data_IF_641447074175
#
_entry.id   IF_641447074175
#
_cell.length_a   1.000
_cell.length_b   1.000
_cell.length_c   1.000
_cell.angle_alpha   90.00
_cell.angle_beta   90.00
_cell.angle_gamma   90.00
#
_symmetry.space_group_name_H-M   'P 1'
#
loop_
_entity.id
_entity.type
_entity.pdbx_description
1 polymer ?
#
# COMPACT_ATOMS: atom_id res chain seq x y z
N UNK A 1 -0.65 7.26 -18.27
CA UNK A 1 -0.69 7.45 -16.56
C UNK A 1 0.53 8.13 -16.55
N UNK A 2 0.43 9.63 -16.34
CA UNK A 2 1.67 10.21 -15.65
C UNK A 2 2.50 9.09 -14.49
N UNK A 3 3.62 9.34 -14.70
CA UNK A 3 4.64 8.69 -13.50
C UNK A 3 3.96 9.13 -11.96
N UNK A 4 3.27 9.77 -11.74
CA UNK A 4 2.66 10.74 -10.52
C UNK A 4 3.14 9.76 -8.97
N UNK A 5 2.65 8.57 -9.04
CA UNK A 5 3.17 7.57 -7.76
C UNK A 5 4.17 7.46 -7.67
N UNK A 6 5.76 7.72 -8.50
CA UNK A 6 6.85 7.51 -8.23
C UNK A 6 7.74 9.04 -7.47
N UNK A 7 6.97 9.95 -8.04
CA UNK A 7 7.05 11.43 -7.40
C UNK A 7 6.75 11.57 -6.14
N UNK A 8 5.23 11.20 -5.96
CA UNK A 8 4.38 11.20 -4.02
C UNK A 8 5.49 9.73 -3.54
N UNK A 9 5.85 9.05 -3.78
CA UNK A 9 6.61 8.33 -3.05
C UNK A 9 7.67 9.01 -2.64
N UNK A 10 8.64 9.11 -3.75
CA UNK A 10 9.77 9.94 -3.52
C UNK A 10 9.40 11.19 -2.34
N UNK A 11 8.72 12.35 -2.63
CA UNK A 11 8.05 13.10 -2.00
C UNK A 11 7.79 12.98 -0.32
N UNK A 12 7.66 11.68 -0.20
CA UNK A 12 6.98 11.29 1.34
C UNK A 12 8.10 10.73 1.86
N UNK A 13 8.97 10.34 0.88
CA UNK A 13 10.69 9.88 1.43
C UNK A 13 11.24 10.67 2.23
N UNK A 14 11.38 11.45 1.29
CA UNK A 14 12.19 12.94 1.43
C UNK A 14 11.97 13.84 2.48
N UNK A 15 10.76 13.87 2.82
CA UNK A 15 10.14 14.51 4.33
C UNK A 15 10.06 13.52 5.35
N UNK A 16 10.47 12.42 4.96
CA UNK A 16 10.71 11.57 6.08
C UNK A 16 8.88 11.33 6.66
N UNK A 17 8.33 11.25 6.17
CA UNK A 17 6.81 10.80 6.37
C UNK A 17 6.62 9.28 6.21
N UNK A 18 6.91 8.99 5.16
CA UNK A 18 6.59 7.71 4.61
C UNK A 18 7.68 6.81 3.54
N UNK A 19 7.82 5.78 3.62
CA UNK A 19 8.55 4.75 2.71
C UNK A 19 7.64 4.15 2.47
N UNK A 20 7.71 4.56 0.85
CA UNK A 20 6.66 2.65 0.27
C UNK A 20 7.39 1.90 -0.22
N UNK A 21 8.69 2.09 0.43
CA UNK A 21 9.56 0.64 -0.35
C UNK A 21 10.34 -0.29 1.39
N UNK A 22 9.27 0.34 2.31
CA UNK A 22 9.83 -0.14 3.49
C UNK A 22 9.28 -1.86 3.45
N UNK A 23 8.92 -2.95 2.79
CA UNK A 23 8.54 -4.09 3.27
C UNK A 23 9.68 -4.84 2.41
N UNK A 24 10.89 -3.97 1.74
CA UNK A 24 12.01 -4.78 1.12
C UNK A 24 12.91 -4.41 2.12
N UNK A 25 12.92 -3.59 2.66
CA UNK A 25 14.10 -3.09 3.89
C UNK A 25 13.97 -3.49 5.38
N UNK A 26 12.86 -3.93 5.74
CA UNK A 26 12.09 -3.46 6.95
C UNK A 26 13.46 -5.43 7.66
N UNK A 27 13.54 -6.26 7.12
CA UNK A 27 14.33 -7.29 7.74
C UNK A 27 16.05 -6.62 7.99
N UNK A 28 16.52 -6.31 7.23
CA UNK A 28 17.65 -5.57 7.26
C UNK A 28 17.23 -4.51 8.64
N UNK A 29 16.62 -3.85 8.72
CA UNK A 29 16.69 -2.81 10.04
C UNK A 29 16.39 -3.59 11.52
N UNK A 30 15.54 -4.50 10.89
CA UNK A 30 15.97 -5.61 12.28
C UNK A 30 17.15 -5.77 12.52
N UNK A 31 17.84 -7.15 11.82
CA UNK A 31 19.36 -7.27 11.88
C UNK A 31 20.28 -6.08 12.47
N UNK A 32 20.25 -4.81 11.48
CA UNK A 32 20.86 -4.07 11.89
C UNK A 32 21.28 -3.21 13.11
N UNK A 33 19.27 -3.44 13.91
CA UNK A 33 19.09 -3.36 15.56
C UNK A 33 19.76 -4.45 16.09
N UNK A 34 20.25 -5.44 15.86
CA UNK A 34 20.28 -6.64 16.94
C UNK A 34 19.60 -7.67 17.27
N UNK A 35 18.56 -7.61 16.38
CA UNK A 35 17.33 -8.07 16.31
C UNK A 35 17.40 -9.83 15.56
N UNK A 36 16.86 -10.74 16.18
CA UNK A 36 17.44 -12.02 15.28
C UNK A 36 15.81 -12.46 14.78
N UNK A 37 15.30 -12.32 13.22
CA UNK A 37 14.47 -12.79 12.71
C UNK A 37 14.23 -14.30 12.94
N UNK A 38 13.18 -14.80 13.48
CA UNK A 38 12.33 -16.08 13.93
C UNK A 38 11.43 -16.33 13.24
N UNK A 39 10.71 -15.54 12.70
CA UNK A 39 9.79 -15.89 11.15
C UNK A 39 9.32 -14.75 10.28
N UNK A 40 9.66 -15.16 9.19
CA UNK A 40 9.06 -14.59 8.09
C UNK A 40 7.92 -15.08 6.73
N UNK A 41 6.92 -14.53 6.52
CA UNK A 41 6.31 -15.03 5.86
C UNK A 41 5.28 -13.33 4.94
N UNK A 42 5.18 -14.11 3.83
CA UNK A 42 4.52 -13.23 2.90
C UNK A 42 2.99 -13.37 3.11
N UNK A 43 1.87 -12.55 3.86
CA UNK A 43 0.79 -12.92 3.86
C UNK A 43 -0.56 -12.01 2.61
N UNK A 44 -1.42 -12.83 2.62
CA UNK A 44 -2.47 -12.46 1.47
C UNK A 44 -3.40 -11.57 2.76
N UNK A 45 -3.62 -10.62 2.29
CA UNK A 45 -4.52 -9.54 2.74
C UNK A 45 -5.53 -9.69 2.15
N UNK A 46 -6.75 -9.50 2.87
CA UNK A 46 -8.14 -9.70 2.04
C UNK A 46 -8.85 -8.70 1.54
N UNK A 47 -7.88 -7.26 1.43
CA UNK A 47 -8.02 -5.81 1.14
C UNK A 47 -7.15 -5.25 0.20
N UNK A 48 -6.42 -6.30 -0.28
CA UNK A 48 -5.30 -5.58 -1.57
C UNK A 48 -4.76 -7.02 -1.58
N UNK A 49 -4.59 -8.28 -1.35
CA UNK A 49 -3.97 -9.31 -2.17
C UNK A 49 -4.87 -10.76 -2.32
N UNK A 50 -5.82 -9.97 -3.63
CA UNK A 50 -6.89 -10.62 -3.76
C UNK A 50 -6.70 -10.88 -5.81
N UNK A 51 -7.25 -11.59 -6.06
CA UNK A 51 -7.96 -12.06 -7.74
C UNK A 51 -9.27 -12.46 -7.69
N UNK A 52 -9.57 -11.93 -8.51
CA UNK A 52 -11.12 -11.50 -9.09
C UNK A 52 -11.91 -10.51 -8.30
N UNK A 53 -13.21 -10.07 -8.24
CA UNK A 53 -13.85 -8.83 -8.21
C UNK A 53 -13.61 -9.07 -6.40
N UNK A 54 -13.62 -7.64 -6.00
CA UNK A 54 -13.50 -7.54 -4.48
C UNK A 54 -14.83 -7.45 -3.85
N UNK A 55 -14.99 -7.94 -2.87
CA UNK A 55 -16.65 -7.64 -1.89
C UNK A 55 -16.75 -6.52 -1.75
N UNK A 56 -17.93 -6.46 -1.67
CA UNK A 56 -18.98 -4.84 -1.38
C UNK A 56 -18.19 -4.48 -0.19
N UNK A 57 -18.16 -4.96 0.83
CA UNK A 57 -17.14 -4.34 2.33
C UNK A 57 -15.75 -3.62 2.05
N UNK A 58 -15.31 -4.28 0.79
CA UNK A 58 -13.94 -3.99 0.71
C UNK A 58 -13.46 -2.59 -0.05
N UNK A 59 -14.57 -3.06 -0.91
CA UNK A 59 -14.74 -1.98 -2.20
C UNK A 59 -15.51 -0.25 -0.71
N UNK A 60 -16.05 -0.30 -0.21
CA UNK A 60 -16.50 1.32 0.72
C UNK A 60 -15.45 1.19 1.51
N UNK A 61 -14.52 0.02 2.12
CA UNK A 61 -13.43 0.56 3.10
C UNK A 61 -12.41 1.45 2.16
N UNK A 62 -12.17 1.18 0.80
CA UNK A 62 -11.59 1.48 0.42
C UNK A 62 -12.09 3.04 -0.41
N UNK A 63 -13.14 2.90 -0.57
CA UNK A 63 -13.72 4.65 -1.12
C UNK A 63 -13.64 5.51 0.41
N UNK A 64 -13.82 5.24 1.83
CA UNK A 64 -13.57 5.57 2.94
C UNK A 64 -12.20 6.14 3.06
N UNK A 65 -11.18 4.84 2.50
CA UNK A 65 -9.80 5.42 3.07
C UNK A 65 -9.31 6.56 2.30
N UNK A 66 -9.41 6.82 1.36
CA UNK A 66 -9.72 8.04 0.23
C UNK A 66 -10.14 8.99 1.25
N UNK A 67 -11.03 9.53 1.11
CA UNK A 67 -11.71 10.38 1.90
C UNK A 67 -10.53 10.84 3.30
N UNK A 68 -9.73 9.79 3.48
CA UNK A 68 -8.82 10.92 4.56
C UNK A 68 -7.38 10.99 4.09
N UNK A 69 -7.13 10.64 3.04
CA UNK A 69 -5.45 10.62 2.00
C UNK A 69 -5.60 12.47 1.73
N UNK A 70 -5.67 13.48 2.50
CA UNK A 70 -6.07 14.83 2.27
C UNK A 70 -4.68 15.00 1.42
N UNK A 71 -3.17 14.22 2.41
CA UNK A 71 -2.36 14.81 1.38
C UNK A 71 -1.86 14.29 -0.22
N UNK A 72 -2.53 13.28 -0.34
CA UNK A 72 -2.28 12.94 -1.44
C UNK A 72 -3.43 13.35 -2.58
N UNK A 73 -4.12 14.02 -2.03
CA UNK A 73 -5.25 14.54 -2.73
C UNK A 73 -4.91 16.19 -2.91
N UNK A 74 -4.27 16.68 -2.05
CA UNK A 74 -3.29 18.17 -2.03
C UNK A 74 -2.17 17.94 -3.34
N UNK A 75 -1.66 16.95 -2.82
CA UNK A 75 -0.04 16.15 -4.12
C UNK A 75 -1.03 16.51 -5.43
N UNK A 76 -2.11 15.63 -5.74
CA UNK A 76 -2.89 15.39 -7.10
C UNK A 76 -3.34 16.58 -7.54
N UNK A 77 -3.78 17.41 -6.76
CA UNK A 77 -5.08 18.18 -6.94
C UNK A 77 -6.51 17.29 -6.96
N UNK A 78 -7.40 18.22 -7.00
CA UNK A 78 -9.04 17.43 -6.85
C UNK A 78 -9.69 16.40 -8.23
N UNK A 79 -8.92 17.07 -9.46
CA UNK A 79 -9.64 16.33 -10.40
C UNK A 79 -9.06 14.61 -11.03
N UNK A 80 -7.35 15.08 -10.54
CA UNK A 80 -6.81 13.91 -10.69
C UNK A 80 -6.98 13.20 -9.87
N UNK A 81 -7.20 13.20 -8.49
CA UNK A 81 -7.33 12.51 -7.39
C UNK A 81 -8.82 11.77 -7.57
N UNK A 82 -10.17 12.20 -8.35
CA UNK A 82 -10.90 12.11 -8.23
C UNK A 82 -10.70 10.77 -9.29
N UNK A 83 -10.11 11.17 -10.38
CA UNK A 83 -9.66 9.98 -11.84
C UNK A 83 -9.44 8.82 -11.13
N UNK A 84 -7.92 9.14 -9.70
CA UNK A 84 -7.12 8.04 -9.70
C UNK A 84 -7.95 7.16 -8.45
N UNK A 85 -8.87 7.90 -8.26
CA UNK A 85 -10.17 7.19 -6.76
C UNK A 85 -11.37 6.36 -7.92
N UNK A 86 -11.44 6.56 -8.41
CA UNK A 86 -12.59 5.73 -9.75
C UNK A 86 -11.99 4.55 -9.88
N UNK A 87 -10.75 4.95 -10.81
CA UNK A 87 -9.81 4.16 -11.17
C UNK A 87 -9.26 3.12 -11.29
N UNK A 88 -9.08 3.25 -9.57
CA UNK A 88 -8.92 2.07 -8.32
C UNK A 88 -10.07 1.38 -7.46
N UNK A 89 -11.13 2.31 -7.54
CA UNK A 89 -12.12 1.59 -6.95
C UNK A 89 -12.51 0.52 -8.44
N UNK A 90 -12.97 1.13 -9.50
CA UNK A 90 -13.08 0.35 -10.85
C UNK A 90 -12.00 -0.99 -10.74
N UNK A 91 -11.06 -0.99 -10.63
CA UNK A 91 -10.13 -1.76 -10.74
C UNK A 91 -10.29 -3.19 -9.66
N UNK A 92 -10.73 -2.54 -8.30
CA UNK A 92 -11.38 -3.12 -7.61
C UNK A 92 -12.17 -4.57 -7.39
N UNK A 93 -13.28 -3.21 -8.65
CA UNK A 93 -14.80 -4.31 -8.66
C UNK A 93 -14.45 -5.09 -9.64
N UNK A 94 -13.70 -5.08 -10.87
CA UNK A 94 -13.41 -6.24 -11.84
C UNK A 94 -13.32 -7.70 -11.46
N UNK A 95 -14.04 -7.97 -12.28
CA UNK A 95 -13.47 -9.84 -12.05
C UNK A 95 -12.60 -10.43 -12.35
N UNK A 96 -12.16 -9.64 -13.67
CA UNK A 96 -10.40 -9.87 -13.48
C UNK A 96 -9.48 -9.38 -12.89
N UNK A 97 -10.16 -8.55 -11.76
CA UNK A 97 -8.89 -7.66 -10.43
C UNK A 97 -7.42 -9.23 -10.87
N UNK A 98 -6.10 -8.82 -10.62
CA UNK A 98 -5.52 -9.39 -10.09
C UNK A 98 -4.49 -8.81 -9.34
N UNK A 99 -3.79 -9.26 -8.37
CA UNK A 99 -2.65 -8.54 -7.64
C UNK A 99 -1.94 -9.52 -7.07
N UNK A 100 -0.33 -8.96 -7.17
CA UNK A 100 0.69 -9.55 -7.20
C UNK A 100 1.47 -8.83 -5.93
N UNK A 101 0.40 -8.13 -5.04
CA UNK A 101 1.13 -7.60 -3.38
C UNK A 101 0.94 -8.76 -2.75
N UNK A 102 1.67 -8.63 -1.61
CA UNK A 102 1.46 -9.37 -0.30
C UNK A 102 2.12 -8.44 0.67
N UNK A 103 1.25 -9.09 2.25
CA UNK A 103 1.62 -7.99 3.09
C UNK A 103 2.76 -8.90 3.80
N UNK A 104 4.09 -8.09 4.10
CA UNK A 104 5.11 -8.51 5.05
C UNK A 104 4.87 -9.11 6.25
N UNK A 105 4.93 -10.36 7.11
CA UNK A 105 4.73 -10.73 8.34
C UNK A 105 5.92 -10.98 8.56
N UNK A 106 6.59 -10.11 9.76
CA UNK A 106 7.98 -10.94 10.43
C UNK A 106 7.84 -10.73 11.97
N UNK A 107 8.08 -11.68 12.46
CA UNK A 107 8.70 -11.94 13.80
C UNK A 107 9.92 -11.57 13.99
N UNK A 108 10.75 -10.79 15.28
CA UNK A 108 11.96 -10.90 15.18
C UNK A 108 12.00 -10.95 16.90
N UNK A 109 13.16 -11.49 17.65
CA UNK A 109 13.26 -11.19 18.75
C UNK A 109 14.62 -10.12 19.67
N UNK A 110 14.75 -9.78 20.38
CA UNK A 110 16.02 -9.18 21.10
C UNK A 110 16.47 -10.40 21.78
N UNK A 111 17.82 -10.73 21.24
CA UNK A 111 18.60 -12.24 21.96
C UNK A 111 18.06 -12.07 23.41
#
# INVERSE_FOLDING_TARGET
MKPVFGDYSRRQRDSNTYDFQMGGKIGYFLDSCGLSIVYEENRNDPEIAFNGKAENRIIRSWDRRFERMFKFREFLGEEDFQSVKREFLDCLSNENHTSSTFVKYIVARKP
#
